data_IF_505208832193
#
_entry.id   IF_505208832193
#
_cell.length_a   1.000
_cell.length_b   1.000
_cell.length_c   1.000
_cell.angle_alpha   90.00
_cell.angle_beta   90.00
_cell.angle_gamma   90.00
#
_symmetry.space_group_name_H-M   'P 1'
#
loop_
_entity.id
_entity.type
_entity.pdbx_description
1 polymer ?
#
# COMPACT_ATOMS: atom_id res chain seq x y z
N UNK A 1 -22.88 23.74 3.17
CA UNK A 1 -21.88 24.26 2.13
C UNK A 1 -20.60 22.74 2.24
N UNK A 2 -20.86 22.21 1.08
CA UNK A 2 -19.49 21.42 0.90
C UNK A 2 -18.17 21.83 1.65
N UNK A 3 -17.71 21.42 2.00
CA UNK A 3 -16.04 21.50 2.58
C UNK A 3 -15.43 21.74 1.53
N UNK A 4 -14.15 22.62 1.47
CA UNK A 4 -13.57 23.11 0.76
C UNK A 4 -12.07 22.09 0.73
N UNK A 5 -11.59 21.87 -0.32
CA UNK A 5 -10.35 20.91 0.07
C UNK A 5 -8.95 21.42 1.33
N UNK A 6 -9.18 22.65 1.30
CA UNK A 6 -8.20 23.30 2.55
C UNK A 6 -8.29 22.84 3.75
N UNK A 7 -9.69 22.85 3.72
CA UNK A 7 -10.32 22.36 5.46
C UNK A 7 -10.39 20.95 5.31
N UNK A 8 -10.82 20.45 4.51
CA UNK A 8 -10.13 18.55 4.40
C UNK A 8 -8.76 18.13 4.60
N UNK A 9 -7.88 19.06 4.10
CA UNK A 9 -6.38 18.81 4.68
C UNK A 9 -6.53 19.40 5.73
N UNK A 10 -7.37 19.39 6.88
CA UNK A 10 -6.48 19.47 8.37
C UNK A 10 -6.85 18.69 9.32
N UNK A 11 -7.71 17.78 8.16
CA UNK A 11 -8.09 16.18 9.05
C UNK A 11 -7.55 14.75 8.48
N UNK A 12 -7.23 15.22 7.34
CA UNK A 12 -6.87 13.87 6.40
C UNK A 12 -5.75 14.62 5.21
N UNK A 13 -4.63 13.00 4.96
CA UNK A 13 -3.82 13.64 4.13
C UNK A 13 -4.21 13.67 2.45
N UNK A 14 -3.48 14.23 1.60
CA UNK A 14 -4.28 14.56 0.46
C UNK A 14 -4.02 12.90 -0.21
N UNK A 15 -3.61 11.78 0.37
CA UNK A 15 -3.61 10.55 -0.29
C UNK A 15 -4.41 10.09 0.53
N UNK A 16 -5.04 9.65 1.55
CA UNK A 16 -6.25 9.18 2.26
C UNK A 16 -7.22 10.03 0.66
N UNK A 17 -7.26 11.11 0.96
CA UNK A 17 -8.70 11.75 0.39
C UNK A 17 -8.42 11.29 -1.21
N UNK A 18 -7.54 11.49 -1.71
CA UNK A 18 -7.54 10.78 -3.41
C UNK A 18 -8.10 9.08 -2.95
N UNK A 19 -7.28 8.21 -2.59
CA UNK A 19 -7.94 6.88 -2.28
C UNK A 19 -8.95 6.58 -1.55
N UNK A 20 -9.92 7.76 -0.79
CA UNK A 20 -11.51 7.60 -0.71
C UNK A 20 -12.08 8.02 -1.90
N UNK A 21 -11.71 9.82 -3.07
CA UNK A 21 -12.76 9.90 -3.80
C UNK A 21 -12.72 8.96 -5.10
N UNK A 22 -11.35 7.93 -5.33
CA UNK A 22 -11.56 7.19 -6.38
C UNK A 22 -11.99 5.55 -5.66
N UNK A 23 -12.42 5.58 -4.64
CA UNK A 23 -13.28 4.28 -4.15
C UNK A 23 -14.29 4.79 -4.40
N UNK A 24 -15.29 6.12 -4.18
CA UNK A 24 -16.41 6.61 -4.07
C UNK A 24 -17.51 5.92 -6.09
N UNK A 25 -16.20 6.20 -6.69
CA UNK A 25 -17.20 5.11 -8.22
C UNK A 25 -17.70 6.50 -8.87
N UNK A 26 -17.13 7.52 -8.63
CA UNK A 26 -17.95 8.83 -9.09
C UNK A 26 -17.63 9.00 -10.41
N UNK A 27 -17.34 8.03 -11.76
CA UNK A 27 -17.54 7.85 -12.96
C UNK A 27 -18.58 6.98 -12.96
N UNK A 28 -19.24 6.12 -12.83
CA UNK A 28 -20.06 5.61 -12.46
C UNK A 28 -21.76 5.58 -12.03
N UNK A 29 -21.02 6.86 -11.09
CA UNK A 29 -22.39 6.79 -10.26
C UNK A 29 -22.31 8.63 -9.21
N UNK A 30 -23.58 9.35 -9.00
CA UNK A 30 -23.58 10.23 -8.45
C UNK A 30 -23.12 9.44 -6.44
N UNK A 31 -22.49 10.57 -5.83
CA UNK A 31 -22.29 9.96 -4.52
C UNK A 31 -22.00 11.14 -3.54
N UNK A 32 -22.51 11.07 -2.86
CA UNK A 32 -22.19 12.07 -1.80
C UNK A 32 -21.34 11.67 -0.96
N UNK A 33 -20.18 13.18 -1.12
CA UNK A 33 -19.15 12.78 -0.06
C UNK A 33 -19.58 14.04 1.18
N UNK A 34 -19.60 13.09 2.34
CA UNK A 34 -20.05 13.42 3.62
C UNK A 34 -19.12 12.80 5.09
N UNK A 35 -17.75 13.74 4.92
CA UNK A 35 -16.26 13.51 5.68
C UNK A 35 -16.95 13.71 7.35
N UNK A 36 -16.77 12.89 8.18
CA UNK A 36 -17.20 12.64 9.73
C UNK A 36 -16.61 13.43 10.52
N UNK A 37 -15.16 13.44 10.09
CA UNK A 37 -14.39 14.66 10.43
C UNK A 37 -15.04 16.28 10.79
N UNK A 38 -15.75 16.37 10.21
CA UNK A 38 -16.53 17.83 10.38
C UNK A 38 -17.59 17.98 11.25
N UNK A 39 -18.29 16.52 11.41
CA UNK A 39 -19.33 16.50 12.66
C UNK A 39 -18.82 16.81 14.14
N UNK A 40 -19.14 18.10 14.34
CA UNK A 40 -18.70 18.45 15.47
C UNK A 40 -19.47 17.93 16.85
N UNK A 41 -20.58 17.91 16.25
CA UNK A 41 -21.64 17.58 17.09
C UNK A 41 -22.25 16.04 17.47
N UNK A 42 -20.92 15.22 17.25
CA UNK A 42 -20.43 13.96 17.92
C UNK A 42 -19.59 13.97 19.02
N UNK A 43 -19.59 14.87 19.48
CA UNK A 43 -18.97 14.74 20.74
C UNK A 43 -19.29 14.09 22.34
N UNK A 44 -19.22 12.58 22.48
CA UNK A 44 -19.48 11.92 22.94
C UNK A 44 -18.67 12.05 24.06
N UNK A 45 -19.32 11.95 25.48
CA UNK A 45 -18.42 12.33 26.52
C UNK A 45 -18.57 11.08 27.10
N UNK A 46 -17.34 10.34 27.47
CA UNK A 46 -17.00 8.87 28.59
C UNK A 46 -17.85 9.02 29.56
N UNK A 47 -17.87 7.62 30.06
CA UNK A 47 -18.51 7.66 31.47
C UNK A 47 -18.26 8.75 32.52
N UNK A 48 -17.10 9.33 32.22
CA UNK A 48 -16.86 10.75 33.68
C UNK A 48 -16.89 11.94 32.48
N UNK A 49 -17.33 12.07 31.50
CA UNK A 49 -17.23 13.05 30.87
C UNK A 49 -16.34 13.82 29.94
N UNK A 50 -15.41 12.79 30.05
CA UNK A 50 -13.97 13.17 29.26
C UNK A 50 -14.89 12.60 28.19
N UNK A 51 -13.60 13.14 26.74
CA UNK A 51 -13.81 12.19 25.20
C UNK A 51 -13.26 10.97 25.38
N UNK A 52 -14.40 9.98 25.23
CA UNK A 52 -13.75 8.84 24.79
C UNK A 52 -13.35 8.49 23.85
N UNK A 53 -12.33 8.48 23.14
CA UNK A 53 -11.60 8.54 22.07
C UNK A 53 -11.78 7.11 21.44
N UNK A 54 -12.23 6.19 22.38
CA UNK A 54 -12.11 4.69 21.91
C UNK A 54 -13.58 4.06 21.83
N UNK A 55 -14.75 4.70 22.26
CA UNK A 55 -15.95 4.71 20.99
C UNK A 55 -16.08 3.66 20.19
N UNK A 56 -16.68 2.78 20.20
CA UNK A 56 -16.63 1.96 18.95
C UNK A 56 -17.74 2.91 17.60
N UNK A 57 -18.66 3.91 18.11
CA UNK A 57 -19.12 4.87 17.16
C UNK A 57 -18.38 6.02 16.94
N UNK A 58 -16.88 6.47 17.32
CA UNK A 58 -16.14 7.59 17.23
C UNK A 58 -16.02 7.96 16.07
N UNK A 59 -16.13 9.10 15.12
CA UNK A 59 -16.41 9.52 14.22
C UNK A 59 -15.26 8.91 12.88
N UNK A 60 -13.74 8.79 13.74
CA UNK A 60 -12.71 8.52 13.06
C UNK A 60 -12.96 7.11 13.15
N UNK A 61 -13.49 6.16 13.57
CA UNK A 61 -13.33 4.89 13.16
C UNK A 61 -15.22 4.48 12.07
N UNK A 62 -15.42 5.62 12.06
CA UNK A 62 -16.77 5.42 10.80
C UNK A 62 -16.79 6.23 9.94
N UNK A 63 -15.59 6.64 9.94
CA UNK A 63 -15.32 7.98 8.78
C UNK A 63 -14.88 6.86 7.60
N UNK A 64 -15.52 7.01 6.81
CA UNK A 64 -15.63 6.87 5.08
C UNK A 64 -14.30 6.36 4.78
N UNK A 65 -14.12 8.19 4.89
CA UNK A 65 -12.84 8.61 4.53
C UNK A 65 -11.46 7.48 4.80
N UNK A 66 -11.23 7.36 6.26
CA UNK A 66 -10.55 6.81 7.44
C UNK A 66 -10.42 5.02 6.73
N UNK A 67 -12.04 4.67 6.96
CA UNK A 67 -12.24 3.02 6.62
C UNK A 67 -11.55 2.81 5.73
N UNK A 68 -11.48 3.35 4.10
CA UNK A 68 -11.03 3.34 3.07
C UNK A 68 -8.94 3.47 3.21
N UNK A 69 -8.89 4.79 3.36
CA UNK A 69 -7.59 4.63 3.94
C UNK A 69 -6.85 4.02 4.73
N UNK A 70 -7.61 3.01 5.47
CA UNK A 70 -7.44 1.90 6.57
C UNK A 70 -6.11 0.52 5.62
N UNK A 71 -6.71 0.55 4.49
CA UNK A 71 -6.14 -0.44 3.02
C UNK A 71 -4.44 -0.19 3.19
N UNK A 72 -4.34 1.52 3.02
CA UNK A 72 -2.91 2.12 2.94
C UNK A 72 -2.47 1.96 3.80
N UNK A 73 -2.68 2.47 5.40
CA UNK A 73 -1.73 2.36 6.58
C UNK A 73 -2.03 0.55 7.12
N UNK A 74 -2.75 0.17 7.20
CA UNK A 74 -2.91 -1.05 7.68
C UNK A 74 -2.79 -2.72 6.60
N UNK A 75 -2.57 -2.48 5.69
CA UNK A 75 -2.07 -4.02 4.60
C UNK A 75 -1.05 -3.22 3.73
N UNK A 76 -0.78 -2.19 3.08
CA UNK A 76 0.21 -1.77 2.02
C UNK A 76 1.49 -1.75 2.78
N UNK A 77 0.92 -0.16 3.93
CA UNK A 77 2.17 -0.11 4.50
C UNK A 77 3.28 -1.33 5.08
N UNK A 78 2.40 -1.79 6.31
CA UNK A 78 2.28 -3.17 6.98
C UNK A 78 3.41 -4.07 5.60
N UNK A 79 2.87 -4.65 4.52
CA UNK A 79 3.54 -5.33 4.07
C UNK A 79 5.03 -4.71 3.73
N UNK A 80 5.18 -3.23 2.84
CA UNK A 80 5.87 -3.27 2.45
C UNK A 80 6.72 -3.13 3.51
N UNK A 81 6.52 -2.50 4.72
CA UNK A 81 7.48 -2.74 5.80
C UNK A 81 8.48 -4.07 6.32
N UNK A 82 7.30 -4.95 6.31
CA UNK A 82 7.55 -6.69 6.97
C UNK A 82 8.47 -6.79 5.98
N UNK A 83 8.77 -6.27 4.37
CA UNK A 83 9.57 -7.08 3.48
C UNK A 83 10.88 -6.79 3.52
N UNK A 84 10.51 -5.15 3.84
CA UNK A 84 12.16 -4.20 3.76
C UNK A 84 12.89 -4.87 5.52
N UNK A 85 12.08 -5.27 6.31
CA UNK A 85 12.87 -5.56 7.66
C UNK A 85 13.05 -6.95 7.49
N UNK A 86 12.30 -7.66 6.46
CA UNK A 86 12.60 -9.19 6.44
C UNK A 86 14.20 -8.92 5.50
N UNK A 87 14.05 -8.36 4.50
CA UNK A 87 15.33 -8.13 3.88
C UNK A 87 16.56 -8.01 4.77
N UNK A 88 16.69 -6.99 5.60
CA UNK A 88 17.35 -6.67 5.89
C UNK A 88 18.22 -7.62 7.19
N UNK A 89 17.31 -8.60 7.79
CA UNK A 89 17.64 -9.38 8.83
C UNK A 89 18.15 -10.82 7.83
N UNK A 90 17.80 -11.40 6.67
CA UNK A 90 18.07 -12.05 5.96
C UNK A 90 18.81 -12.32 4.80
N UNK A 91 18.68 -11.37 4.13
CA UNK A 91 19.30 -10.92 2.58
C UNK A 91 20.39 -9.67 3.03
N UNK A 92 21.07 -9.43 4.32
CA UNK A 92 21.92 -8.35 4.71
C UNK A 92 21.50 -7.19 3.95
N UNK A 93 20.38 -6.98 3.77
CA UNK A 93 19.74 -5.69 2.98
C UNK A 93 19.85 -5.46 1.57
N UNK A 94 20.33 -6.51 1.07
CA UNK A 94 19.87 -7.10 -0.93
C UNK A 94 18.63 -7.59 -1.32
N UNK A 95 18.36 -7.71 -1.86
CA UNK A 95 17.22 -8.42 -3.07
C UNK A 95 17.57 -9.42 -2.93
N UNK A 96 15.91 -10.33 -2.44
CA UNK A 96 16.92 -12.10 -2.11
C UNK A 96 16.71 -12.53 -3.80
N UNK A 97 17.96 -13.78 -3.21
CA UNK A 97 18.12 -14.61 -4.91
C UNK A 97 17.59 -15.53 -5.40
N UNK A 98 16.06 -15.83 -4.48
CA UNK A 98 15.34 -17.05 -5.20
C UNK A 98 14.61 -16.24 -6.29
N UNK A 99 14.50 -17.35 -6.97
CA UNK A 99 13.03 -16.48 -8.46
C UNK A 99 11.74 -17.01 -7.39
N UNK A 100 11.08 -15.65 -7.73
CA UNK A 100 9.76 -15.57 -7.49
C UNK A 100 8.43 -16.85 -8.02
N UNK A 101 7.57 -17.73 -7.14
CA UNK A 101 6.94 -19.15 -7.46
C UNK A 101 5.90 -18.38 -9.10
N UNK A 102 6.19 -19.18 -10.14
CA UNK A 102 4.91 -19.00 -11.19
C UNK A 102 3.54 -18.31 -10.72
N UNK A 103 3.20 -18.64 -9.88
CA UNK A 103 1.84 -19.11 -9.19
C UNK A 103 1.73 -17.71 -8.89
N UNK A 104 2.73 -16.77 -8.12
CA UNK A 104 3.11 -15.62 -7.47
C UNK A 104 3.08 -14.13 -8.83
N UNK A 105 3.79 -14.37 -9.82
CA UNK A 105 3.86 -13.98 -11.43
C UNK A 105 2.76 -14.19 -11.77
N UNK A 106 2.15 -15.27 -12.29
CA UNK A 106 0.71 -15.47 -12.83
C UNK A 106 -0.61 -14.28 -12.08
N UNK A 107 -0.52 -14.85 -10.66
CA UNK A 107 -1.30 -13.64 -10.12
C UNK A 107 -1.08 -11.98 -10.55
N UNK A 108 0.22 -11.67 -10.22
CA UNK A 108 0.45 -10.30 -10.83
C UNK A 108 0.32 -9.73 -12.04
N UNK A 109 0.37 -11.03 -12.85
CA UNK A 109 0.05 -10.64 -14.44
C UNK A 109 -1.44 -10.38 -14.68
N UNK A 110 -2.34 -11.48 -13.77
CA UNK A 110 -3.80 -11.42 -13.74
C UNK A 110 -3.96 -9.76 -13.51
N UNK A 111 -3.54 -9.35 -12.55
CA UNK A 111 -4.05 -8.08 -11.42
C UNK A 111 -3.60 -6.91 -12.61
N UNK A 112 -2.32 -6.86 -12.80
CA UNK A 112 -1.55 -5.74 -14.62
C UNK A 112 -2.72 -5.91 -15.41
N UNK A 113 -3.05 -6.96 -16.20
CA UNK A 113 -4.00 -7.07 -16.98
C UNK A 113 -5.61 -6.48 -16.51
N UNK A 114 -5.90 -6.86 -15.97
CA UNK A 114 -7.67 -6.63 -15.20
C UNK A 114 -7.32 -4.99 -14.93
N UNK A 115 -6.70 -4.24 -14.30
CA UNK A 115 -6.12 -2.72 -14.16
C UNK A 115 -6.18 -2.17 -15.83
N UNK A 116 -5.30 -2.89 -16.37
CA UNK A 116 -5.03 -1.68 -17.64
C UNK A 116 -6.28 -1.73 -18.50
N UNK A 117 -7.34 -2.97 -18.17
CA UNK A 117 -8.75 -2.79 -18.98
C UNK A 117 -9.59 -1.88 -18.35
N UNK A 118 -9.76 -1.86 -17.33
CA UNK A 118 -9.99 -0.64 -16.15
C UNK A 118 -9.85 0.42 -16.61
N UNK A 119 -8.71 0.72 -16.28
CA UNK A 119 -8.36 1.75 -16.71
C UNK A 119 -8.52 2.39 -17.94
N UNK A 120 -8.42 1.48 -19.11
CA UNK A 120 -8.86 2.14 -20.32
C UNK A 120 -10.67 2.05 -20.38
N UNK A 121 -11.64 1.67 -19.75
CA UNK A 121 -12.71 1.88 -19.14
C UNK A 121 -13.16 2.70 -18.67
N UNK A 122 -12.20 3.80 -18.36
CA UNK A 122 -12.27 4.29 -16.92
C UNK A 122 -12.97 4.47 -15.51
N UNK A 123 -12.41 3.11 -15.62
CA UNK A 123 -13.29 2.29 -14.27
C UNK A 123 -12.44 2.74 -13.11
N UNK A 124 -11.74 3.45 -12.54
CA UNK A 124 -11.08 3.82 -11.91
C UNK A 124 -11.03 3.15 -10.31
N UNK A 125 -12.53 2.63 -9.74
CA UNK A 125 -12.99 2.60 -8.61
C UNK A 125 -12.88 1.01 -8.67
N UNK A 126 -13.38 -0.01 -9.78
CA UNK A 126 -12.88 -1.51 -9.96
C UNK A 126 -11.66 -1.66 -10.06
N UNK A 127 -10.76 -0.75 -10.61
CA UNK A 127 -9.03 -0.87 -10.96
C UNK A 127 -8.88 -0.97 -9.55
N UNK A 128 -9.09 -0.05 -8.80
CA UNK A 128 -8.45 0.07 -6.93
C UNK A 128 -9.02 -0.94 -6.42
N UNK A 129 -10.30 -1.70 -6.84
CA UNK A 129 -10.41 -2.57 -5.91
C UNK A 129 -10.13 -4.10 -6.13
N UNK A 130 -9.66 -4.18 -7.75
CA UNK A 130 -8.97 -5.46 -8.04
C UNK A 130 -7.74 -4.79 -7.29
N UNK A 131 -6.93 -3.96 -7.29
CA UNK A 131 -5.67 -4.28 -6.45
C UNK A 131 -5.55 -3.82 -4.63
N UNK A 132 -6.92 -4.23 -3.98
CA UNK A 132 -6.60 -4.08 -2.65
C UNK A 132 -7.24 -5.79 -2.41
N UNK A 133 -7.98 -6.13 -3.45
CA UNK A 133 -8.08 -7.52 -3.66
C UNK A 133 -7.02 -8.06 -3.53
N UNK A 134 -6.04 -8.26 -4.42
CA UNK A 134 -4.79 -8.26 -4.91
C UNK A 134 -3.65 -8.20 -3.78
N UNK A 135 -3.79 -7.51 -3.30
CA UNK A 135 -3.43 -6.41 -2.04
C UNK A 135 -3.04 -7.61 -0.30
N UNK A 136 -4.10 -7.88 -0.74
CA UNK A 136 -4.99 -8.37 0.70
C UNK A 136 -4.62 -9.93 0.66
N UNK A 137 -4.49 -10.76 -0.34
CA UNK A 137 -4.70 -11.71 -0.73
C UNK A 137 -2.64 -12.04 -0.60
N UNK A 138 -2.05 -11.22 -1.17
CA UNK A 138 -0.41 -11.59 -1.19
C UNK A 138 0.04 -11.29 0.20
N UNK A 139 -0.19 -9.92 0.98
CA UNK A 139 -0.09 -10.32 2.38
C UNK A 139 -0.32 -10.67 3.43
N UNK A 140 -1.32 -11.61 3.20
CA UNK A 140 -1.67 -12.98 3.99
C UNK A 140 -0.68 -14.13 3.49
N UNK A 141 -0.37 -13.96 2.09
CA UNK A 141 0.28 -15.16 1.59
C UNK A 141 1.41 -14.97 2.58
N UNK A 142 2.17 -13.86 2.20
CA UNK A 142 3.76 -13.65 2.54
C UNK A 142 3.43 -13.71 4.07
N UNK A 143 2.35 -13.31 4.95
CA UNK A 143 2.00 -13.65 6.89
C UNK A 143 2.25 -14.68 6.96
N UNK A 144 1.55 -15.84 6.39
CA UNK A 144 1.81 -17.02 6.43
C UNK A 144 3.45 -17.96 5.74
N UNK A 145 3.66 -17.78 4.62
CA UNK A 145 5.46 -17.98 4.08
C UNK A 145 6.35 -17.62 4.83
N UNK A 146 6.13 -16.52 5.44
CA UNK A 146 6.98 -15.73 6.79
C UNK A 146 7.34 -16.69 7.88
N UNK A 147 6.37 -17.03 8.06
CA UNK A 147 6.21 -18.17 9.60
C UNK A 147 6.62 -19.12 9.22
N UNK A 148 6.37 -19.83 8.02
CA UNK A 148 6.32 -21.68 7.74
C UNK A 148 7.96 -21.40 7.71
N UNK A 149 8.43 -20.39 7.14
CA UNK A 149 10.16 -20.39 6.48
C UNK A 149 10.76 -20.39 7.79
N UNK A 150 10.45 -20.08 8.95
CA UNK A 150 11.11 -19.79 10.26
C UNK A 150 12.27 -20.72 10.40
N UNK A 151 13.64 -19.90 10.70
CA UNK A 151 14.41 -21.21 11.00
C UNK A 151 15.02 -22.07 9.18
N UNK A 152 14.75 -21.20 8.68
CA UNK A 152 14.42 -21.87 7.04
C UNK A 152 15.20 -20.74 6.10
N UNK A 153 16.45 -20.40 5.80
CA UNK A 153 16.74 -19.04 5.38
C UNK A 153 16.77 -19.26 3.87
N UNK A 154 16.65 -20.75 3.20
CA UNK A 154 16.70 -20.67 1.67
C UNK A 154 14.80 -20.60 1.71
N UNK A 155 13.80 -21.14 2.07
CA UNK A 155 12.62 -20.98 2.64
C UNK A 155 11.95 -19.39 2.56
N UNK A 156 12.97 -18.87 3.46
CA UNK A 156 12.78 -17.41 3.97
C UNK A 156 13.12 -16.57 2.61
N UNK A 157 14.20 -16.82 2.39
CA UNK A 157 14.51 -16.12 0.81
C UNK A 157 13.95 -16.18 -0.51
N UNK A 158 13.09 -17.07 -0.31
CA UNK A 158 11.48 -17.97 -1.39
C UNK A 158 10.97 -16.65 -1.46
N UNK A 159 10.42 -17.21 0.03
CA UNK A 159 8.96 -16.57 0.59
C UNK A 159 9.15 -14.28 0.51
N UNK A 160 10.51 -13.92 0.99
CA UNK A 160 10.62 -12.60 0.15
C UNK A 160 11.00 -12.44 -1.42
N UNK A 161 11.14 -13.49 -1.96
CA UNK A 161 11.17 -13.28 -3.86
C UNK A 161 9.89 -12.76 -4.01
N UNK A 162 9.08 -13.68 -3.69
CA UNK A 162 6.95 -14.08 -3.84
C UNK A 162 6.84 -12.22 -3.50
N UNK A 163 6.99 -12.40 -1.90
CA UNK A 163 6.78 -11.21 -1.75
C UNK A 163 7.13 -9.64 -2.44
N UNK A 164 8.69 -9.41 -2.73
CA UNK A 164 9.05 -8.42 -3.37
C UNK A 164 8.63 -8.50 -4.62
N UNK A 165 7.99 -9.06 -5.23
CA UNK A 165 7.41 -9.16 -6.80
C UNK A 165 6.01 -8.86 -6.79
N UNK A 166 5.15 -8.96 -5.59
CA UNK A 166 3.94 -8.38 -5.21
C UNK A 166 4.33 -7.48 -4.76
N UNK A 167 5.01 -6.63 -3.75
CA UNK A 167 5.31 -5.45 -3.57
C UNK A 167 5.47 -4.64 -4.36
N UNK A 168 5.64 -4.78 -5.75
CA UNK A 168 6.22 -3.88 -7.38
C UNK A 168 5.28 -3.58 -7.24
N UNK A 169 4.25 -4.78 -8.00
CA UNK A 169 3.21 -4.82 -8.42
C UNK A 169 2.06 -3.87 -7.38
N UNK A 170 1.95 -4.42 -6.38
CA UNK A 170 1.44 -3.12 -5.87
C UNK A 170 1.30 -1.63 -5.42
N UNK A 171 2.38 -1.28 -5.74
CA UNK A 171 3.21 0.21 -6.08
C UNK A 171 3.32 0.60 -7.34
N UNK A 172 3.43 -0.40 -8.37
CA UNK A 172 2.87 0.45 -9.46
C UNK A 172 1.64 0.75 -9.88
N UNK A 173 0.61 -0.01 -9.58
CA UNK A 173 -0.83 -0.17 -9.55
C UNK A 173 -1.24 0.93 -8.82
N UNK A 174 -0.81 1.51 -7.76
CA UNK A 174 -1.30 2.45 -6.39
C UNK A 174 -0.76 3.86 -6.80
N UNK A 175 0.43 4.06 -7.87
CA UNK A 175 0.94 4.99 -7.56
C UNK A 175 -0.10 6.27 -8.42
N UNK A 176 -0.46 5.86 -9.32
CA UNK A 176 -1.59 7.09 -9.46
C UNK A 176 -2.66 7.36 -8.52
N UNK A 177 -2.93 6.77 -7.61
CA UNK A 177 -3.65 7.25 -6.38
C UNK A 177 -3.26 7.28 -5.47
N UNK A 178 -1.97 7.04 -5.12
CA UNK A 178 -1.40 7.42 -3.65
C UNK A 178 0.32 7.61 -4.06
N UNK A 179 0.74 8.14 -4.57
CA UNK A 179 2.16 8.76 -5.56
C UNK A 179 3.33 8.90 -4.38
N UNK A 180 2.79 9.70 -3.13
CA UNK A 180 4.16 10.41 -2.41
C UNK A 180 3.90 8.90 -1.40
N UNK A 181 3.74 7.89 -1.20
CA UNK A 181 3.46 6.50 -0.45
C UNK A 181 4.12 5.49 -1.15
N UNK A 182 3.51 5.47 -3.25
CA UNK A 182 4.56 4.33 -3.77
C UNK A 182 5.50 5.14 -3.93
N UNK A 183 6.64 6.44 -4.19
CA UNK A 183 8.03 7.03 -4.78
C UNK A 183 8.64 6.24 -3.43
N UNK A 184 8.51 6.79 -1.93
CA UNK A 184 8.75 6.45 -0.75
C UNK A 184 9.21 4.33 -0.67
N UNK A 185 8.52 3.79 -1.44
CA UNK A 185 8.70 3.01 -1.16
C UNK A 185 9.44 2.27 -2.46
N UNK A 186 9.49 2.96 -3.96
CA UNK A 186 10.67 2.87 -4.93
C UNK A 186 12.02 3.26 -4.58
N UNK A 187 11.67 4.39 -3.78
CA UNK A 187 13.31 4.72 -3.05
C UNK A 187 13.69 3.71 -1.73
N UNK A 188 12.84 3.82 -1.14
CA UNK A 188 13.31 2.10 0.35
C UNK A 188 13.75 0.73 -1.05
N UNK A 189 13.08 0.49 -2.28
CA UNK A 189 13.92 -0.21 -2.90
C UNK A 189 14.80 -0.01 -3.83
N UNK A 190 15.45 1.43 -3.74
CA UNK A 190 16.76 1.96 -4.85
C UNK A 190 16.44 2.18 -5.89
N UNK A 191 15.26 1.84 -6.78
CA UNK A 191 14.93 2.10 -8.19
C UNK A 191 14.81 3.16 -8.30
N UNK A 192 15.07 3.80 -9.87
CA UNK A 192 15.10 5.11 -10.24
C UNK A 192 13.22 4.95 -10.23
N UNK A 193 12.58 6.55 -10.03
CA UNK A 193 11.13 5.79 -10.74
C UNK A 193 10.49 6.31 -11.84
N UNK A 194 11.08 6.69 -12.72
CA UNK A 194 11.20 6.42 -14.40
C UNK A 194 11.62 4.82 -14.70
N UNK A 195 12.16 4.26 -14.13
CA UNK A 195 12.54 3.07 -14.37
C UNK A 195 11.16 2.02 -13.53
N UNK A 196 11.01 2.08 -12.16
CA UNK A 196 9.73 1.64 -11.30
C UNK A 196 8.53 2.01 -12.20
N UNK A 197 8.40 3.00 -12.03
CA UNK A 197 6.70 2.87 -12.72
C UNK A 197 6.20 3.35 -14.00
N UNK A 198 7.51 2.63 -15.01
CA UNK A 198 7.16 2.59 -16.38
C UNK A 198 6.49 1.14 -16.26
N UNK A 199 5.54 1.48 -17.37
CA UNK A 199 4.29 0.54 -17.81
C UNK A 199 5.39 -0.66 -18.58
N UNK A 200 5.93 -0.23 -19.31
CA UNK A 200 6.81 -1.43 -19.84
C UNK A 200 7.83 -1.94 -19.16
N UNK A 201 8.27 -2.11 -17.73
CA UNK A 201 8.38 -2.56 -16.32
C UNK A 201 7.76 -3.03 -16.14
N UNK A 202 6.22 -2.97 -15.93
CA UNK A 202 5.03 -3.74 -15.44
C UNK A 202 5.43 -5.22 -15.03
N UNK A 203 5.78 -5.44 -16.18
CA UNK A 203 5.59 -7.56 -15.51
C UNK A 203 6.91 -7.64 -15.66
N UNK A 204 8.03 -6.79 -14.96
CA UNK A 204 9.64 -7.68 -14.30
C UNK A 204 8.80 -7.25 -12.76
N UNK A 205 9.40 -8.71 -11.73
CA UNK A 205 10.19 -8.21 -10.51
C UNK A 205 11.30 -7.20 -10.13
N UNK A 206 11.68 -7.01 -8.74
CA UNK A 206 12.15 -6.72 -8.41
C UNK A 206 13.96 -6.59 -9.00
N UNK A 207 14.06 -7.97 -8.98
CA UNK A 207 15.15 -8.77 -9.34
C UNK A 207 15.59 -8.73 -11.06
N UNK A 208 14.56 -8.88 -11.52
CA UNK A 208 14.70 -8.49 -13.45
C UNK A 208 14.63 -7.45 -13.77
N UNK A 209 13.99 -5.77 -12.92
CA UNK A 209 14.78 -5.09 -13.02
C UNK A 209 16.13 -4.26 -12.50
N UNK A 210 16.39 -4.80 -11.41
CA UNK A 210 18.19 -4.72 -10.83
C UNK A 210 18.60 -5.43 -12.13
N UNK A 211 18.33 -6.01 -12.60
CA UNK A 211 19.49 -6.96 -13.96
C UNK A 211 19.10 -5.92 -15.53
N UNK A 212 18.09 -5.90 -15.16
CA UNK A 212 18.08 -4.63 -16.58
C UNK A 212 18.83 -3.65 -16.48
N UNK A 213 19.14 -2.85 -15.03
CA UNK A 213 20.21 -1.63 -14.80
C UNK A 213 21.51 -2.34 -14.68
N UNK A 214 21.99 -3.43 -14.78
CA UNK A 214 23.19 -3.84 -14.31
C UNK A 214 23.58 -4.16 -13.63
N UNK A 215 22.72 -4.66 -12.28
CA UNK A 215 22.70 -5.19 -11.20
C UNK A 215 22.12 -6.32 -10.92
N UNK A 216 23.00 -7.29 -9.83
CA UNK A 216 22.31 -8.77 -9.65
C UNK A 216 21.84 -8.45 -8.12
N UNK A 217 20.68 -9.35 -7.50
CA UNK A 217 20.33 -9.41 -6.47
C UNK A 217 21.44 -8.96 -5.49
N UNK A 218 22.05 -9.44 -5.03
CA UNK A 218 23.05 -9.46 -3.90
C UNK A 218 23.51 -8.19 -4.48
N UNK A 219 24.26 -7.62 -5.37
CA UNK A 219 24.34 -5.76 -5.45
C UNK A 219 23.46 -4.77 -5.15
N UNK A 220 22.42 -5.20 -4.92
CA UNK A 220 21.23 -4.25 -5.22
C UNK A 220 21.09 -4.26 -3.90
N UNK A 221 21.40 -3.20 -3.05
CA UNK A 221 21.28 -2.82 -2.20
C UNK A 221 20.25 -2.09 -1.66
N UNK A 222 19.24 -2.32 -0.70
CA UNK A 222 17.90 -1.55 -0.25
C UNK A 222 17.99 -0.78 1.00
N UNK A 223 16.90 0.32 1.11
CA UNK A 223 17.85 1.39 2.01
C UNK A 223 17.20 1.04 3.66
N UNK A 224 18.03 1.00 4.25
CA UNK A 224 17.93 0.51 5.49
C UNK A 224 16.58 1.37 6.23
N UNK A 225 15.37 0.47 6.76
CA UNK A 225 14.38 1.50 7.48
C UNK A 225 14.35 1.75 8.74
N UNK A 226 14.53 3.22 9.40
CA UNK A 226 14.36 3.05 10.66
C UNK A 226 13.11 2.38 11.57
N UNK A 227 13.05 2.17 12.84
CA UNK A 227 12.10 1.24 13.58
C UNK A 227 10.57 2.11 13.15
N UNK A 228 10.10 1.38 13.29
CA UNK A 228 7.95 1.69 13.15
C UNK A 228 7.98 3.18 11.72
N UNK A 229 8.64 2.98 10.48
CA UNK A 229 8.79 3.61 9.68
C UNK A 229 7.47 3.50 8.73
N UNK A 230 6.70 4.65 8.44
CA UNK A 230 5.91 4.63 7.69
C UNK A 230 5.65 5.11 6.28
N UNK A 231 5.35 4.71 5.10
CA UNK A 231 5.09 5.01 3.73
C UNK A 231 3.81 5.75 4.01
N UNK A 232 2.78 5.06 4.15
CA UNK A 232 1.35 6.00 3.86
C UNK A 232 0.99 6.19 5.63
N UNK A 233 1.16 7.89 6.03
CA UNK A 233 1.54 8.39 7.16
C UNK A 233 -0.22 8.86 7.31
N UNK A 234 -0.49 8.49 8.52
CA UNK A 234 -2.05 8.98 9.42
C UNK A 234 -1.93 10.39 9.39
N UNK A 235 -3.07 11.41 9.31
CA UNK A 235 -2.63 12.67 9.47
C UNK A 235 -2.64 13.07 10.62
N UNK A 236 -1.93 14.24 11.47
CA UNK A 236 -1.47 14.08 12.72
C UNK A 236 -2.99 14.21 13.58
N UNK A 237 -4.38 14.83 13.06
CA UNK A 237 -5.28 15.02 14.12
C UNK A 237 -6.17 13.44 14.18
N UNK A 238 -5.53 12.66 13.62
CA UNK A 238 -5.99 10.83 13.67
C UNK A 238 -4.79 10.46 14.30
N UNK A 239 -3.40 10.60 15.23
CA UNK A 239 -2.84 10.07 16.15
C UNK A 239 -3.44 11.13 17.48
N UNK A 240 -3.69 9.56 18.51
CA UNK A 240 -3.60 10.41 19.66
C UNK A 240 -2.40 9.68 20.39
#
# INVERSE_FOLDING_TARGET
>A
KPPMAKELLEFYTPEQLRAHWLSLGLDQRAVSFSPKAFDTSVSRKGKDGEPDLLVKDDPRVVDPALKESAFLTNIFNRMARSCLYGAANACGGHLPISEPHQEVIDAAQEVLLKYEQLAYGFDAHSALAAVDEYARAENKRWGEASKAAQGNDEAYDQALADAFYALKTITLLMHPAVPEGCERIADALNFPHEEFFSWENAFMGPKELAAKLGQSAEEHQLEELPPRFDFFKAHPSQKN
#
